data_IF_223001503287
#
_entry.id   IF_223001503287
#
_cell.length_a   1.000
_cell.length_b   1.000
_cell.length_c   1.000
_cell.angle_alpha   90.00
_cell.angle_beta   90.00
_cell.angle_gamma   90.00
#
_symmetry.space_group_name_H-M   'P 1'
#
loop_
_entity.id
_entity.type
_entity.pdbx_description
1 polymer ?
#
# COMPACT_ATOMS: atom_id res chain seq x y z
N UNK A 1 1.01 -8.69 -5.31
CA UNK A 1 0.86 -7.31 -5.53
C UNK A 1 -0.81 -6.58 -5.79
N UNK A 2 -1.65 -8.18 -6.74
CA UNK A 2 -3.05 -7.09 -6.46
C UNK A 2 -3.85 -7.53 -5.15
N UNK A 3 -3.10 -8.37 -4.36
CA UNK A 3 -4.09 -8.35 -2.91
C UNK A 3 -3.48 -6.83 -2.35
N UNK A 4 -2.70 -6.84 -2.58
CA UNK A 4 -2.21 -5.50 -1.90
C UNK A 4 -2.79 -4.54 -2.22
N UNK A 5 -2.93 -4.62 -3.82
CA UNK A 5 -3.54 -2.90 -4.47
C UNK A 5 -5.37 -3.10 -4.14
N UNK A 6 -5.58 -4.56 -3.88
CA UNK A 6 -7.38 -4.40 -3.76
C UNK A 6 -6.65 -3.90 -2.08
N UNK A 7 -6.58 -3.68 -0.70
CA UNK A 7 -6.59 -3.87 0.18
C UNK A 7 -6.59 -2.30 0.36
N UNK A 8 -5.26 -1.57 -0.50
CA UNK A 8 -5.42 -0.34 -0.36
C UNK A 8 -6.18 0.71 -0.84
N UNK A 9 -6.72 0.04 -1.92
CA UNK A 9 -8.41 0.60 -2.78
C UNK A 9 -9.25 0.67 -1.34
N UNK A 10 -9.39 -0.56 -1.03
CA UNK A 10 -10.38 -0.28 0.16
C UNK A 10 -10.28 0.70 1.44
N UNK A 11 -9.34 0.66 1.32
CA UNK A 11 -8.57 1.65 2.57
C UNK A 11 -8.88 3.31 1.80
N UNK A 12 -8.61 3.09 0.94
CA UNK A 12 -8.59 4.71 0.01
C UNK A 12 -10.27 4.92 -0.06
N UNK A 13 -11.42 3.71 -0.04
CA UNK A 13 -12.28 4.06 -0.22
C UNK A 13 -12.99 4.16 1.47
N UNK A 14 -13.12 3.52 2.21
CA UNK A 14 -13.02 3.85 3.97
C UNK A 14 -12.76 4.99 4.15
N UNK A 15 -11.55 5.77 3.97
CA UNK A 15 -10.94 7.25 4.19
C UNK A 15 -12.14 8.28 3.48
N UNK A 16 -12.70 7.92 2.11
CA UNK A 16 -13.21 8.48 1.38
C UNK A 16 -14.75 8.59 2.54
N UNK A 17 -15.29 7.69 2.60
CA UNK A 17 -16.73 7.68 3.68
C UNK A 17 -16.45 8.38 4.61
N UNK A 18 -15.16 8.33 5.37
CA UNK A 18 -14.81 8.77 7.16
C UNK A 18 -14.56 10.75 6.74
N UNK A 19 -14.04 10.77 5.78
CA UNK A 19 -14.17 12.27 4.86
C UNK A 19 -15.33 12.72 5.09
N UNK A 20 -16.53 11.98 4.15
CA UNK A 20 -17.61 12.26 4.23
C UNK A 20 -18.50 12.82 5.36
N UNK A 21 -18.29 11.43 6.26
CA UNK A 21 -19.38 11.40 7.15
C UNK A 21 -18.65 12.37 8.44
N UNK A 22 -17.86 12.77 8.47
CA UNK A 22 -16.86 14.10 9.85
C UNK A 22 -16.71 14.75 8.94
N UNK A 23 -16.98 15.83 7.62
CA UNK A 23 -17.06 16.55 7.01
C UNK A 23 -17.16 18.07 8.20
N UNK A 24 -18.07 17.89 8.90
CA UNK A 24 -18.60 19.51 9.49
C UNK A 24 -18.42 18.70 11.60
N UNK A 25 -17.54 18.08 11.42
CA UNK A 25 -17.25 17.59 12.79
C UNK A 25 -16.07 18.13 13.20
N UNK A 26 -16.46 19.82 13.94
CA UNK A 26 -15.30 20.60 14.46
C UNK A 26 -14.22 19.77 15.66
N UNK A 27 -13.12 19.66 15.30
CA UNK A 27 -11.90 19.20 15.87
C UNK A 27 -11.22 20.67 16.31
N UNK A 28 -9.99 20.35 17.35
CA UNK A 28 -9.22 21.34 17.16
C UNK A 28 -7.63 20.76 16.84
N UNK A 29 -7.15 21.44 15.49
CA UNK A 29 -6.04 20.49 14.91
C UNK A 29 -4.51 21.32 15.59
N UNK A 30 -3.74 20.14 16.07
CA UNK A 30 -2.49 20.62 16.67
C UNK A 30 -1.29 20.73 15.65
N UNK A 31 -0.26 21.69 16.09
CA UNK A 31 1.12 21.18 15.66
C UNK A 31 2.00 21.30 17.29
N UNK A 32 3.35 20.52 16.59
CA UNK A 32 4.16 19.73 18.23
C UNK A 32 3.01 19.71 19.47
N UNK A 33 2.22 18.66 19.33
CA UNK A 33 0.42 18.21 20.00
C UNK A 33 0.27 19.53 20.90
N UNK A 34 0.23 20.63 20.22
CA UNK A 34 0.05 22.11 21.14
C UNK A 34 -1.47 22.42 20.29
N UNK A 35 -2.75 22.73 20.84
CA UNK A 35 -3.87 23.01 20.08
C UNK A 35 -3.52 24.68 19.08
N UNK A 36 -4.03 24.54 18.02
CA UNK A 36 -3.42 25.66 17.04
C UNK A 36 -4.60 26.21 16.23
N UNK A 37 -5.26 25.42 15.35
CA UNK A 37 -6.16 25.88 14.78
C UNK A 37 -7.63 24.99 14.52
N UNK A 38 -8.82 25.77 14.52
CA UNK A 38 -10.00 24.68 14.56
C UNK A 38 -10.15 23.79 12.68
N UNK A 39 -10.12 22.98 12.59
CA UNK A 39 -10.37 21.94 11.20
C UNK A 39 -11.72 21.03 11.64
N UNK A 40 -11.57 19.87 10.68
CA UNK A 40 -12.58 18.73 10.84
C UNK A 40 -12.11 17.42 10.92
N UNK A 41 -12.64 17.15 11.87
CA UNK A 41 -12.22 15.29 11.35
C UNK A 41 -12.15 14.83 10.35
N UNK A 42 -13.10 14.93 9.35
CA UNK A 42 -13.52 14.66 7.99
C UNK A 42 -11.52 15.13 7.02
N UNK A 43 -11.32 16.40 7.47
CA UNK A 43 -10.69 17.10 6.98
C UNK A 43 -9.35 16.29 7.25
N UNK A 44 -9.16 15.79 8.44
CA UNK A 44 -7.86 14.72 8.94
C UNK A 44 -7.92 13.12 8.36
N UNK A 45 -8.88 12.63 7.91
CA UNK A 45 -9.43 11.35 7.31
C UNK A 45 -8.73 11.40 5.09
N UNK A 46 -9.51 12.80 4.98
CA UNK A 46 -9.03 13.43 3.81
C UNK A 46 -7.58 13.46 3.68
N UNK A 47 -6.67 13.93 4.74
CA UNK A 47 -5.20 14.11 4.18
C UNK A 47 -4.42 12.94 4.34
N UNK A 48 -4.96 11.95 4.98
CA UNK A 48 -4.42 10.48 5.17
C UNK A 48 -5.06 9.77 3.96
N UNK A 49 -6.28 9.84 3.28
CA UNK A 49 -6.69 9.65 1.95
C UNK A 49 -5.73 10.03 0.98
N UNK A 50 -5.26 11.40 1.05
CA UNK A 50 -4.23 12.08 0.39
C UNK A 50 -2.84 11.33 0.00
N UNK A 51 -2.43 11.58 1.18
CA UNK A 51 -1.15 10.70 1.38
C UNK A 51 -1.11 9.16 0.91
N UNK A 52 -2.17 8.18 0.97
CA UNK A 52 -2.40 6.48 0.81
C UNK A 52 -2.66 7.09 -0.58
N UNK A 53 -3.10 7.47 -1.39
CA UNK A 53 -3.52 7.79 -2.94
C UNK A 53 -2.34 8.39 -3.57
N UNK A 54 -1.34 9.10 -3.22
CA UNK A 54 -0.35 9.34 -3.43
C UNK A 54 0.83 7.86 -3.58
N UNK A 55 1.02 7.03 -2.43
CA UNK A 55 1.67 6.39 -3.07
C UNK A 55 0.87 5.01 -3.56
N UNK A 56 -0.60 5.02 -3.69
CA UNK A 56 -1.23 4.16 -4.25
C UNK A 56 -0.77 4.08 -6.45
N UNK A 57 -0.92 5.51 -6.71
CA UNK A 57 -0.45 5.65 -7.61
C UNK A 57 1.20 5.33 -8.13
N UNK A 58 2.28 5.15 -7.33
CA UNK A 58 3.36 4.57 -7.34
C UNK A 58 3.52 3.25 -7.93
N UNK A 59 2.27 2.56 -6.78
CA UNK A 59 2.34 1.45 -6.83
C UNK A 59 1.43 0.47 -8.45
N UNK A 60 0.64 1.41 -8.49
CA UNK A 60 -0.18 0.87 -10.11
C UNK A 60 0.72 1.62 -11.30
N UNK A 61 1.76 2.77 -10.61
CA UNK A 61 2.80 2.63 -11.70
C UNK A 61 3.93 1.69 -11.93
N UNK A 62 4.62 0.58 -11.08
CA UNK A 62 5.37 0.15 -10.79
C UNK A 62 4.50 -1.80 -11.18
N UNK A 63 3.14 -1.93 -10.92
CA UNK A 63 2.71 -2.82 -11.65
C UNK A 63 2.40 -2.53 -12.89
N UNK A 64 2.34 -1.70 -13.29
CA UNK A 64 1.92 -1.16 -14.91
C UNK A 64 3.68 -1.42 -15.83
N UNK A 65 4.56 -1.34 -14.98
CA UNK A 65 6.14 -1.21 -15.76
C UNK A 65 6.81 -2.23 -15.27
N UNK A 66 6.28 -3.33 -14.44
CA UNK A 66 6.79 -4.47 -13.91
C UNK A 66 7.38 -5.79 -14.97
N UNK A 67 8.51 -5.86 -15.75
CA UNK A 67 8.73 -6.53 -16.78
C UNK A 67 8.44 -7.97 -16.62
N UNK A 68 8.18 -8.54 -17.40
CA UNK A 68 8.21 -10.29 -17.50
C UNK A 68 9.66 -10.36 -17.97
N UNK A 69 10.45 -11.29 -16.69
CA UNK A 69 11.81 -11.67 -17.12
C UNK A 69 11.78 -12.37 -18.34
N UNK A 70 10.91 -13.56 -19.08
CA UNK A 70 11.08 -14.01 -19.93
C UNK A 70 11.99 -15.21 -19.77
N UNK A 71 11.78 -16.34 -20.54
CA UNK A 71 12.26 -17.96 -20.56
C UNK A 71 13.03 -17.96 -21.53
N UNK A 72 14.64 -17.34 -20.75
CA UNK A 72 15.37 -17.52 -21.65
C UNK A 72 16.71 -18.60 -20.76
N UNK A 73 16.60 -19.40 -20.32
CA UNK A 73 18.00 -20.36 -19.79
C UNK A 73 18.80 -19.87 -19.28
N UNK A 74 19.03 -20.69 -18.74
CA UNK A 74 20.45 -20.41 -17.58
C UNK A 74 21.49 -19.22 -17.45
N UNK A 75 21.64 -18.87 -18.98
CA UNK A 75 22.51 -17.69 -19.27
C UNK A 75 21.91 -16.44 -19.75
N UNK A 76 20.64 -16.59 -20.49
CA UNK A 76 19.84 -15.77 -20.97
C UNK A 76 20.33 -15.60 -22.22
N UNK A 77 20.03 -16.40 -23.11
CA UNK A 77 20.73 -17.05 -24.26
C UNK A 77 19.47 -17.76 -25.20
N UNK A 78 18.55 -17.84 -24.64
CA UNK A 78 17.44 -18.68 -25.10
C UNK A 78 17.69 -20.00 -25.87
N UNK A 79 19.06 -20.57 -25.44
CA UNK A 79 19.57 -21.58 -26.64
C UNK A 79 18.57 -22.73 -27.07
N UNK A 80 17.87 -23.28 -25.49
CA UNK A 80 17.12 -24.71 -25.69
C UNK A 80 15.91 -24.07 -26.07
N UNK A 81 15.56 -22.80 -26.13
CA UNK A 81 14.47 -22.37 -26.49
C UNK A 81 13.85 -22.57 -28.44
N UNK A 82 15.38 -21.85 -28.66
CA UNK A 82 15.59 -22.03 -29.96
C UNK A 82 15.74 -23.33 -30.37
N UNK A 83 16.48 -24.14 -30.12
CA UNK A 83 16.23 -25.70 -30.14
C UNK A 83 15.44 -26.37 -30.11
N UNK A 84 14.48 -25.86 -29.55
CA UNK A 84 13.05 -26.50 -29.50
C UNK A 84 11.92 -26.24 -30.26
N UNK A 85 12.19 -24.75 -30.21
CA UNK A 85 10.64 -23.89 -30.96
C UNK A 85 11.48 -23.28 -32.36
N UNK A 86 12.76 -23.63 -32.78
CA UNK A 86 13.22 -22.46 -34.11
C UNK A 86 13.39 -21.47 -34.18
N UNK A 87 12.24 -20.64 -35.24
CA UNK A 87 11.95 -19.87 -35.66
C UNK A 87 11.23 -19.26 -34.69
N UNK A 88 10.24 -20.09 -34.27
CA UNK A 88 8.91 -19.39 -33.41
C UNK A 88 9.72 -19.04 -31.90
N UNK A 89 10.67 -19.14 -31.22
CA UNK A 89 11.24 -19.05 -30.39
C UNK A 89 11.52 -17.48 -30.47
N UNK A 90 11.77 -16.46 -31.39
CA UNK A 90 11.60 -15.20 -31.43
C UNK A 90 9.93 -14.45 -30.79
N UNK A 91 8.73 -15.60 -30.55
CA UNK A 91 7.85 -14.72 -30.49
C UNK A 91 7.18 -15.30 -28.88
N UNK A 92 7.97 -16.39 -28.64
CA UNK A 92 7.76 -16.74 -27.28
C UNK A 92 7.74 -15.51 -25.89
N UNK A 93 8.14 -14.40 -25.77
CA UNK A 93 8.27 -13.34 -25.35
C UNK A 93 7.04 -12.81 -24.88
N UNK A 94 6.56 -12.50 -26.30
CA UNK A 94 5.72 -11.87 -26.73
C UNK A 94 4.20 -12.41 -26.38
N UNK A 95 4.06 -13.86 -26.67
CA UNK A 95 3.21 -14.81 -26.01
C UNK A 95 3.11 -14.62 -24.78
N UNK A 96 4.38 -15.00 -24.14
CA UNK A 96 4.03 -15.11 -22.44
C UNK A 96 3.55 -14.08 -21.89
N UNK A 97 4.00 -12.56 -22.44
CA UNK A 97 3.56 -10.69 -22.06
C UNK A 97 1.90 -11.09 -22.39
N UNK A 98 1.46 -11.41 -23.44
CA UNK A 98 -0.09 -11.62 -22.96
C UNK A 98 -1.31 -12.84 -22.48
N UNK A 99 -0.77 -13.80 -22.33
CA UNK A 99 -0.85 -15.10 -21.74
C UNK A 99 -1.22 -14.23 -20.03
N UNK A 100 0.57 -13.71 -19.60
CA UNK A 100 0.40 -13.23 -18.25
C UNK A 100 0.03 -11.97 -18.25
N UNK A 101 -0.27 -11.17 -19.12
CA UNK A 101 -0.54 -10.34 -18.84
C UNK A 101 0.21 -8.93 -18.17
N UNK A 102 1.48 -9.03 -18.60
CA UNK A 102 3.19 -8.18 -18.75
C UNK A 102 2.85 -7.11 -20.39
N UNK A 103 3.27 -5.86 -19.37
CA UNK A 103 3.26 -5.10 -20.61
C UNK A 103 4.65 -5.22 -20.81
N UNK A 104 5.61 -5.38 -20.79
CA UNK A 104 6.94 -5.16 -21.19
C UNK A 104 7.23 -6.87 -20.86
N UNK A 105 8.35 -6.74 -21.51
CA UNK A 105 9.99 -8.50 -21.20
C UNK A 105 11.28 -7.99 -21.04
N UNK A 106 11.87 -8.49 -20.64
CA UNK A 106 13.72 -7.66 -19.90
C UNK A 106 13.87 -8.19 -21.37
N UNK A 107 14.59 -7.30 -22.42
CA UNK A 107 15.55 -7.89 -23.38
C UNK A 107 16.61 -8.41 -22.67
N UNK A 108 17.57 -8.53 -22.40
CA UNK A 108 18.58 -9.08 -22.74
C UNK A 108 18.62 -9.48 -20.88
N UNK A 109 17.87 -10.11 -20.41
CA UNK A 109 18.10 -10.68 -18.92
C UNK A 109 19.58 -11.50 -19.05
N UNK A 110 20.42 -11.74 -17.69
CA UNK A 110 20.82 -13.21 -17.57
C UNK A 110 20.38 -14.27 -16.81
N UNK A 111 20.54 -15.12 -15.87
CA UNK A 111 20.17 -15.76 -15.21
C UNK A 111 19.06 -15.49 -14.41
N UNK A 112 18.82 -14.23 -14.04
CA UNK A 112 17.84 -13.19 -13.02
C UNK A 112 17.64 -12.16 -13.59
N UNK A 113 16.88 -11.83 -13.26
CA UNK A 113 16.57 -10.10 -13.27
C UNK A 113 17.44 -9.13 -12.84
N UNK A 114 17.17 -7.88 -13.08
CA UNK A 114 18.01 -6.71 -12.42
C UNK A 114 17.63 -6.71 -11.11
N UNK A 115 18.12 -6.94 -9.43
CA UNK A 115 18.07 -6.56 -8.55
C UNK A 115 17.70 -5.54 -7.94
N UNK A 116 17.76 -4.48 -9.20
CA UNK A 116 17.22 -2.66 -8.31
C UNK A 116 15.17 -2.81 -8.82
N UNK A 117 14.74 -4.32 -9.23
CA UNK A 117 13.57 -4.36 -9.18
C UNK A 117 13.19 -4.94 -7.71
N UNK A 118 13.44 -5.51 -6.95
CA UNK A 118 13.26 -5.71 -5.66
C UNK A 118 13.61 -4.81 -4.58
N UNK A 119 14.62 -3.58 -4.89
CA UNK A 119 14.60 -2.83 -4.41
C UNK A 119 13.15 -1.53 -4.78
N UNK A 120 13.21 -1.28 -5.69
CA UNK A 120 11.98 -0.66 -5.91
C UNK A 120 10.60 -1.30 -5.89
N UNK A 121 10.51 -2.53 -5.76
CA UNK A 121 9.49 -3.48 -5.24
C UNK A 121 8.83 -2.87 -3.61
N UNK A 122 9.88 -3.32 -2.80
CA UNK A 122 10.20 -2.86 -1.41
C UNK A 122 9.80 -1.40 -0.94
N UNK A 123 10.13 -0.71 -1.70
CA UNK A 123 10.34 1.20 -2.19
C UNK A 123 8.65 1.44 -1.90
N UNK A 124 8.06 0.36 -2.95
CA UNK A 124 6.90 0.88 -3.31
C UNK A 124 5.61 0.43 -2.15
N UNK A 125 6.38 -0.49 -1.53
CA UNK A 125 5.65 -1.25 -0.32
C UNK A 125 5.66 -0.31 0.64
N UNK A 126 6.73 0.40 1.21
CA UNK A 126 7.37 1.03 2.51
C UNK A 126 6.41 2.36 2.19
N UNK A 127 6.69 2.88 0.90
CA UNK A 127 5.80 4.39 0.82
C UNK A 127 3.96 3.70 0.88
N UNK A 128 3.69 3.01 0.65
CA UNK A 128 1.82 2.57 0.70
C UNK A 128 2.17 2.59 2.22
N UNK A 129 2.90 1.94 3.18
CA UNK A 129 2.43 1.65 4.24
C UNK A 129 2.63 2.92 5.37
N UNK A 130 3.42 4.22 4.99
CA UNK A 130 3.52 5.01 5.34
C UNK A 130 2.21 6.16 5.85
N UNK A 131 0.94 6.39 5.18
CA UNK A 131 -0.37 6.57 5.51
C UNK A 131 -0.76 5.94 6.68
N UNK A 132 -1.10 4.53 6.24
CA UNK A 132 -1.48 3.68 7.32
C UNK A 132 -0.72 4.31 8.67
N UNK A 133 0.82 4.11 8.52
CA UNK A 133 1.66 4.30 9.82
C UNK A 133 1.15 5.57 10.64
N UNK A 134 1.11 6.74 9.92
CA UNK A 134 0.79 8.47 9.83
C UNK A 134 -0.39 8.06 10.52
N UNK A 135 -1.61 7.15 9.90
CA UNK A 135 -2.74 7.13 11.03
C UNK A 135 -2.72 6.65 11.95
N UNK A 136 -2.33 5.65 12.19
CA UNK A 136 -2.11 4.70 13.71
C UNK A 136 -1.41 5.18 14.51
N UNK A 137 -0.33 6.16 14.33
CA UNK A 137 0.47 7.38 15.42
C UNK A 137 -0.94 8.04 15.69
N UNK A 138 -1.17 8.91 14.35
CA UNK A 138 -2.45 9.87 15.09
C UNK A 138 -3.72 9.75 16.16
N UNK A 139 -4.02 8.50 15.86
CA UNK A 139 -5.11 8.08 16.31
C UNK A 139 -4.45 7.98 17.91
N UNK A 140 -3.55 7.35 18.06
CA UNK A 140 -3.08 6.92 19.18
C UNK A 140 -2.69 7.95 20.15
N UNK A 141 -2.00 8.93 19.59
CA UNK A 141 -1.72 10.26 19.89
C UNK A 141 -3.63 10.95 20.50
N UNK A 142 -4.30 10.84 19.45
CA UNK A 142 -5.90 11.44 19.71
C UNK A 142 -6.38 10.35 20.87
N UNK A 143 -6.25 9.44 20.91
CA UNK A 143 -6.48 8.54 21.91
C UNK A 143 -5.60 8.87 23.20
N UNK A 144 -4.39 8.92 23.59
CA UNK A 144 -4.35 9.22 24.70
C UNK A 144 -4.40 10.68 25.21
N UNK A 145 -4.94 11.41 24.21
CA UNK A 145 -5.66 13.15 24.50
C UNK A 145 -7.18 13.58 24.95
N UNK A 146 -7.71 12.15 24.98
CA UNK A 146 -8.85 11.86 25.13
C UNK A 146 -9.82 12.10 23.77
N UNK A 147 -9.64 12.67 22.80
CA UNK A 147 -10.16 13.31 21.68
C UNK A 147 -10.64 11.99 20.84
N UNK A 148 -10.31 10.92 20.20
CA UNK A 148 -11.27 9.68 19.81
C UNK A 148 -10.70 8.82 20.51
N UNK A 149 -11.89 7.68 20.06
CA UNK A 149 -11.26 6.43 20.34
C UNK A 149 -11.98 5.29 19.62
N UNK A 150 -10.85 4.13 19.28
CA UNK A 150 -11.27 2.93 17.96
C UNK A 150 -12.98 2.19 18.17
N UNK A 151 -13.44 2.46 19.53
CA UNK A 151 -14.52 1.55 20.48
C UNK A 151 -14.09 0.73 21.12
N UNK A 152 -14.81 -0.40 21.49
CA UNK A 152 -14.64 -1.74 22.17
C UNK A 152 -15.91 -2.32 21.24
N UNK A 153 -15.50 -3.95 20.78
CA UNK A 153 -16.43 -4.50 20.36
C UNK A 153 -16.54 -5.30 21.46
N UNK A 154 -17.91 -5.94 21.48
CA UNK A 154 -18.98 -6.67 22.89
C UNK A 154 -17.69 -7.96 23.23
N UNK A 155 -17.82 -7.55 24.63
CA UNK A 155 -16.71 -8.82 24.90
C UNK A 155 -15.17 -8.36 25.14
N UNK A 156 -14.98 -6.97 24.31
CA UNK A 156 -13.29 -6.75 24.81
C UNK A 156 -13.06 -6.08 25.74
N UNK A 157 -11.97 -6.46 26.65
CA UNK A 157 -11.51 -5.93 27.91
C UNK A 157 -10.59 -5.24 27.35
N UNK A 158 -10.44 -3.58 27.74
CA UNK A 158 -9.29 -2.83 27.41
C UNK A 158 -8.22 -3.56 28.49
N UNK A 159 -8.28 -3.56 29.77
CA UNK A 159 -7.29 -4.13 30.60
C UNK A 159 -7.92 -4.42 31.68
N UNK A 160 -7.59 -5.49 32.21
CA UNK A 160 -7.25 -6.53 33.34
C UNK A 160 -7.57 -6.26 34.76
N UNK A 161 -7.08 -5.05 34.79
CA UNK A 161 -6.26 -3.94 35.58
C UNK A 161 -7.50 -2.66 35.83
N UNK A 162 -7.79 -2.40 35.05
CA UNK A 162 -8.37 -0.85 34.53
C UNK A 162 -9.81 -1.23 33.97
N UNK A 163 -10.98 -1.74 34.24
CA UNK A 163 -11.87 -1.52 33.12
C UNK A 163 -12.32 -0.42 32.54
N UNK A 164 -12.10 0.73 32.68
CA UNK A 164 -12.49 1.94 32.25
C UNK A 164 -11.54 2.80 31.45
N UNK A 165 -10.28 1.61 31.33
CA UNK A 165 -9.37 2.16 30.15
C UNK A 165 -9.39 1.46 28.92
N UNK A 166 -9.61 2.10 28.20
CA UNK A 166 -9.86 1.99 26.58
C UNK A 166 -8.42 2.00 25.94
N UNK A 167 -7.53 1.15 25.30
CA UNK A 167 -6.35 1.55 24.75
C UNK A 167 -6.61 1.27 23.05
N UNK A 168 -5.90 2.19 22.58
CA UNK A 168 -5.74 2.22 21.10
C UNK A 168 -5.20 0.92 20.26
N UNK A 169 -5.50 -0.46 20.54
CA UNK A 169 -4.83 -1.41 20.22
C UNK A 169 -4.90 -2.38 18.70
N UNK A 170 -5.83 -1.46 18.05
CA UNK A 170 -5.92 -1.91 16.79
C UNK A 170 -4.17 -1.05 15.97
N UNK A 171 -4.40 0.26 16.52
CA UNK A 171 -3.29 1.28 15.97
C UNK A 171 -2.12 1.18 16.44
N UNK A 172 -2.23 -0.07 17.27
CA UNK A 172 -0.72 -0.32 18.33
C UNK A 172 0.48 -1.55 17.58
N UNK A 173 -0.71 -2.00 16.21
CA UNK A 173 -0.27 -3.49 16.06
C UNK A 173 0.35 -2.71 14.15
#
# INVERSE_FOLDING_TARGET
LEIVRLKALALLYRLAEMSEKYAELAIVGRTHNVPAQITTLGKRFSTWGEELLFSFSHLEEFINRLPLRGIKGAIGTSSDQIELLGKAAANLDSALKREWGFEGALISPAQIYPRSIDFEFVSVLAQLAAAPSNMATNVRLMSGLGLVSEGSSEGQVGSSAMPHKVNPRLSER
#
